data_IF_993568847713
#
_entry.id   IF_993568847713
#
_cell.length_a   1.000
_cell.length_b   1.000
_cell.length_c   1.000
_cell.angle_alpha   90.00
_cell.angle_beta   90.00
_cell.angle_gamma   90.00
#
_symmetry.space_group_name_H-M   'P 1'
#
loop_
_entity.id
_entity.type
_entity.pdbx_description
1 polymer ?
#
# COMPACT_ATOMS: atom_id res chain seq x y z
N UNK A 1 -13.17 31.24 58.76
CA UNK A 1 -12.50 31.75 57.40
C UNK A 1 -11.87 30.70 56.73
N UNK A 2 -10.93 29.84 57.24
CA UNK A 2 -10.06 29.11 57.18
C UNK A 2 -10.09 27.75 56.41
N UNK A 3 -11.35 27.28 56.86
CA UNK A 3 -11.77 26.08 55.53
C UNK A 3 -12.22 26.30 54.24
N UNK A 4 -12.27 28.04 53.50
CA UNK A 4 -12.56 28.08 52.22
C UNK A 4 -11.19 28.01 51.53
N UNK A 5 -10.18 28.75 52.53
CA UNK A 5 -8.92 28.84 52.24
C UNK A 5 -8.05 27.46 51.72
N UNK A 6 -8.26 26.79 52.68
CA UNK A 6 -7.41 25.56 51.98
C UNK A 6 -8.17 24.41 50.99
N UNK A 7 -9.15 24.65 50.78
CA UNK A 7 -10.55 24.08 49.67
C UNK A 7 -9.11 24.44 48.36
N UNK A 8 -9.42 25.83 48.08
CA UNK A 8 -8.94 26.67 47.18
C UNK A 8 -7.05 26.04 47.29
N UNK A 9 -7.05 25.89 47.53
CA UNK A 9 -5.35 25.22 47.79
C UNK A 9 -5.36 23.61 47.48
N UNK A 10 -5.87 23.18 47.90
CA UNK A 10 -6.03 21.70 47.72
C UNK A 10 -6.20 21.66 46.02
N UNK A 11 -7.42 22.34 45.31
CA UNK A 11 -8.01 21.93 43.88
C UNK A 11 -7.10 22.34 42.35
N UNK A 12 -6.10 23.45 42.89
CA UNK A 12 -5.01 23.91 41.99
C UNK A 12 -4.06 23.21 41.58
N UNK A 13 -3.93 22.42 42.18
CA UNK A 13 -2.55 21.25 41.69
C UNK A 13 -2.61 20.30 40.53
N UNK A 14 -4.14 20.09 40.81
CA UNK A 14 -4.90 19.16 39.33
C UNK A 14 -4.97 19.68 38.39
N UNK A 15 -5.10 21.28 37.90
CA UNK A 15 -5.01 22.19 36.99
C UNK A 15 -3.66 21.59 35.90
N UNK A 16 -3.03 20.77 36.22
CA UNK A 16 -1.54 20.87 35.89
C UNK A 16 -1.33 19.36 35.85
N UNK A 17 -1.84 18.39 35.12
CA UNK A 17 -1.15 17.03 34.29
C UNK A 17 -2.29 16.91 33.35
N UNK A 18 -2.44 17.53 32.32
CA UNK A 18 -2.56 16.84 30.95
C UNK A 18 -0.80 16.64 30.69
N UNK A 19 -0.60 15.92 30.45
CA UNK A 19 0.18 15.30 29.44
C UNK A 19 0.70 15.12 27.91
N UNK A 20 1.38 16.31 27.96
CA UNK A 20 1.63 16.23 26.42
C UNK A 20 1.97 14.82 25.67
N UNK A 21 1.49 14.66 25.52
CA UNK A 21 1.39 13.31 24.34
C UNK A 21 1.84 14.26 22.93
N UNK A 22 3.48 13.64 22.93
CA UNK A 22 3.74 13.89 21.33
C UNK A 22 3.23 12.54 20.90
N UNK A 23 2.30 12.76 19.63
CA UNK A 23 1.71 11.63 19.15
C UNK A 23 2.64 11.87 18.03
N UNK A 24 3.40 10.69 17.69
CA UNK A 24 4.06 10.51 16.68
C UNK A 24 3.14 10.42 15.05
N UNK A 25 3.35 11.35 14.49
CA UNK A 25 2.82 11.62 13.27
C UNK A 25 3.30 10.46 12.56
N UNK A 26 2.28 9.58 12.23
CA UNK A 26 2.59 8.25 11.11
C UNK A 26 3.19 9.15 9.74
N UNK A 27 4.59 9.03 9.42
CA UNK A 27 5.06 9.78 8.51
C UNK A 27 4.83 8.49 7.49
N UNK A 28 3.60 8.20 6.88
CA UNK A 28 3.13 6.96 5.70
C UNK A 28 4.32 7.09 5.04
N UNK A 29 5.47 6.88 4.88
CA UNK A 29 6.32 6.29 3.83
C UNK A 29 5.61 5.29 3.36
N UNK A 30 5.46 5.55 1.94
CA UNK A 30 5.06 4.22 1.18
C UNK A 30 6.04 3.41 1.14
N UNK A 31 5.71 2.45 1.76
CA UNK A 31 6.52 1.27 1.72
C UNK A 31 7.46 1.35 0.74
N UNK A 32 8.74 1.81 0.89
CA UNK A 32 9.47 1.38 -0.47
C UNK A 32 9.92 0.29 -0.03
N UNK A 33 9.22 -0.40 -1.30
CA UNK A 33 9.58 -1.97 -1.77
C UNK A 33 9.46 -3.52 -0.98
N UNK A 34 7.78 -3.09 -1.35
CA UNK A 34 7.38 -4.67 -2.31
C UNK A 34 7.66 -4.33 -3.45
N UNK A 35 9.18 -5.38 -3.33
CA UNK A 35 9.45 -5.54 -5.27
C UNK A 35 8.56 -5.08 -6.46
N UNK A 36 8.13 -4.28 -7.00
CA UNK A 36 7.06 -3.54 -7.44
C UNK A 36 6.50 -4.44 -8.59
N UNK A 37 5.34 -6.06 -7.79
CA UNK A 37 5.58 -7.00 -8.54
C UNK A 37 5.15 -6.78 -9.96
N UNK A 38 5.44 -7.85 -10.88
CA UNK A 38 4.73 -7.50 -12.26
C UNK A 38 3.87 -8.38 -12.31
N UNK A 39 2.53 -7.63 -12.84
CA UNK A 39 1.29 -8.46 -12.48
C UNK A 39 0.83 -7.88 -14.06
N UNK A 40 0.41 -9.13 -14.59
CA UNK A 40 -0.31 -9.42 -15.78
C UNK A 40 -1.94 -9.77 -15.62
N UNK A 41 -2.55 -8.99 -16.24
CA UNK A 41 -4.19 -9.01 -15.41
C UNK A 41 -5.01 -9.60 -17.04
N UNK A 42 -5.85 -9.65 -16.94
CA UNK A 42 -6.47 -10.35 -18.03
C UNK A 42 -8.16 -10.23 -17.53
N UNK A 43 -9.00 -8.78 -18.22
CA UNK A 43 -10.13 -8.90 -18.27
C UNK A 43 -11.11 -10.00 -19.01
N UNK A 44 -12.45 -9.93 -18.62
CA UNK A 44 -13.85 -10.30 -19.29
C UNK A 44 -13.73 -10.40 -20.37
N UNK A 45 -13.31 -9.26 -21.04
CA UNK A 45 -13.29 -8.98 -22.67
C UNK A 45 -11.82 -9.78 -23.12
N UNK A 46 -11.41 -10.16 -22.47
CA UNK A 46 -9.61 -10.87 -23.25
C UNK A 46 -8.71 -9.35 -23.13
N UNK A 47 -8.60 -8.15 -22.91
CA UNK A 47 -7.82 -7.35 -22.72
C UNK A 47 -6.71 -8.08 -21.72
N UNK A 48 -5.76 -7.49 -22.20
CA UNK A 48 -4.16 -8.08 -21.23
C UNK A 48 -3.88 -6.83 -20.86
N UNK A 49 -3.55 -6.40 -19.36
CA UNK A 49 -2.73 -5.30 -19.00
C UNK A 49 -1.51 -5.24 -18.34
N UNK A 50 -0.61 -4.59 -17.80
CA UNK A 50 0.89 -4.77 -16.98
C UNK A 50 0.49 -3.92 -16.69
N UNK A 51 1.28 -4.29 -15.32
CA UNK A 51 1.45 -3.34 -14.18
C UNK A 51 0.28 -2.52 -13.78
N UNK A 52 0.19 -1.34 -13.70
CA UNK A 52 -0.59 -0.13 -13.45
C UNK A 52 -1.77 0.02 -14.60
N UNK A 53 -1.54 -0.71 -14.86
CA UNK A 53 -3.04 -0.82 -15.78
C UNK A 53 -2.69 -0.48 -17.47
N UNK A 54 -1.20 -0.57 -18.00
CA UNK A 54 -1.24 0.05 -19.48
C UNK A 54 -1.87 -1.56 -19.86
N UNK A 55 -2.61 -1.27 -21.00
CA UNK A 55 -3.05 -2.51 -21.84
C UNK A 55 -1.80 -2.35 -23.13
N UNK A 56 -1.68 -4.44 -23.36
CA UNK A 56 -1.17 -4.51 -23.99
C UNK A 56 -1.72 -5.62 -25.08
N UNK A 57 -0.66 -5.14 -26.08
CA UNK A 57 -1.50 -6.79 -27.34
C UNK A 57 -1.34 -7.97 -26.85
N UNK A 58 -1.73 -8.96 -27.10
CA UNK A 58 -1.27 -10.16 -26.58
C UNK A 58 -0.22 -11.13 -27.07
N UNK A 59 0.24 -10.37 -28.42
CA UNK A 59 1.51 -10.67 -28.96
C UNK A 59 3.14 -9.88 -28.61
N UNK A 60 2.57 -8.87 -28.18
CA UNK A 60 3.54 -8.16 -27.33
C UNK A 60 3.89 -8.20 -26.04
N UNK A 61 3.04 -9.17 -25.13
CA UNK A 61 3.04 -9.13 -23.77
C UNK A 61 4.87 -9.99 -23.38
N UNK A 62 4.97 -11.02 -24.25
CA UNK A 62 5.91 -11.96 -23.83
C UNK A 62 7.44 -11.25 -23.79
N UNK A 63 7.02 -9.58 -25.08
CA UNK A 63 8.38 -8.94 -25.50
C UNK A 63 8.78 -7.76 -24.05
N UNK A 64 7.28 -7.05 -23.97
CA UNK A 64 7.07 -6.14 -22.77
C UNK A 64 7.64 -7.32 -21.25
N UNK A 65 6.72 -7.95 -21.06
CA UNK A 65 7.71 -8.69 -19.72
C UNK A 65 9.35 -9.23 -19.65
N UNK A 66 9.19 -9.23 -20.76
CA UNK A 66 10.85 -9.90 -20.78
C UNK A 66 11.70 -8.42 -20.65
N UNK A 67 11.36 -7.10 -21.30
CA UNK A 67 11.86 -6.24 -21.38
C UNK A 67 11.80 -5.88 -19.51
N UNK A 68 11.26 -5.92 -19.09
CA UNK A 68 10.62 -5.25 -17.45
C UNK A 68 11.14 -5.89 -16.68
N UNK A 69 11.31 -7.43 -16.83
CA UNK A 69 12.17 -8.70 -16.45
C UNK A 69 14.17 -8.57 -16.37
N UNK A 70 14.21 -7.76 -17.43
CA UNK A 70 15.77 -7.52 -17.25
C UNK A 70 16.27 -6.56 -16.98
N UNK A 71 15.15 -5.36 -16.28
CA UNK A 71 15.52 -4.48 -15.76
C UNK A 71 15.71 -4.90 -14.05
N UNK A 72 15.23 -5.81 -14.04
CA UNK A 72 15.11 -6.36 -12.39
C UNK A 72 15.59 -7.21 -11.85
N UNK A 73 16.29 -7.55 -10.58
CA UNK A 73 17.30 -8.21 -9.63
C UNK A 73 16.70 -10.00 -10.22
N UNK A 74 17.18 -10.94 -10.11
CA UNK A 74 17.04 -12.13 -10.69
C UNK A 74 15.97 -12.83 -9.78
N UNK A 75 16.46 -12.22 -8.07
CA UNK A 75 15.16 -12.20 -7.14
C UNK A 75 14.12 -11.89 -6.93
N UNK A 76 13.77 -10.79 -7.88
CA UNK A 76 12.39 -9.94 -8.28
C UNK A 76 11.75 -10.40 -9.52
N UNK A 77 11.81 -11.20 -10.26
CA UNK A 77 11.59 -11.81 -11.69
C UNK A 77 10.08 -12.75 -11.51
N UNK A 78 9.44 -12.33 -9.83
CA UNK A 78 8.23 -12.95 -9.93
C UNK A 78 6.98 -12.60 -10.72
N UNK A 79 5.85 -13.27 -11.42
CA UNK A 79 5.34 -12.64 -12.33
C UNK A 79 4.32 -13.25 -11.75
N UNK A 80 3.09 -12.44 -11.50
CA UNK A 80 1.85 -12.55 -10.95
C UNK A 80 0.88 -12.54 -12.09
N UNK A 81 -0.14 -13.82 -12.15
CA UNK A 81 -0.90 -13.46 -13.41
C UNK A 81 -2.47 -13.46 -12.09
N UNK A 82 -3.40 -12.33 -12.77
CA UNK A 82 -4.63 -12.36 -12.77
C UNK A 82 -5.84 -12.25 -13.98
N UNK A 83 -6.81 -12.92 -13.78
CA UNK A 83 -7.48 -13.43 -14.40
C UNK A 83 -8.94 -12.97 -13.94
N UNK A 84 -10.06 -12.32 -14.85
CA UNK A 84 -11.14 -12.62 -14.58
C UNK A 84 -12.08 -13.77 -14.27
N UNK A 85 -12.56 -14.03 -13.53
CA UNK A 85 -13.38 -14.91 -13.23
C UNK A 85 -14.02 -15.72 -14.31
N UNK A 86 -14.92 -14.74 -15.32
CA UNK A 86 -15.69 -14.94 -16.12
C UNK A 86 -14.69 -15.17 -17.87
N UNK A 87 -13.78 -15.31 -17.86
CA UNK A 87 -12.09 -15.53 -18.45
C UNK A 87 -12.65 -17.21 -18.84
N UNK A 88 -12.69 -17.54 -20.26
CA UNK A 88 -12.71 -19.00 -20.56
C UNK A 88 -11.09 -19.49 -20.25
N UNK A 89 -11.31 -20.52 -19.97
CA UNK A 89 -9.83 -21.04 -19.70
C UNK A 89 -8.95 -21.34 -20.62
N UNK A 90 -9.61 -21.61 -21.71
CA UNK A 90 -8.84 -21.79 -23.35
C UNK A 90 -8.51 -20.59 -23.65
N UNK A 91 -8.40 -19.57 -22.95
CA UNK A 91 -8.24 -17.82 -23.31
C UNK A 91 -6.64 -17.65 -22.66
N UNK A 92 -6.61 -18.04 -21.48
CA UNK A 92 -5.72 -18.30 -20.23
C UNK A 92 -4.16 -19.13 -20.68
#
# INVERSE_FOLDING_TARGET
MLVLLVIFMITAPILQQGVEVNLPKATTAPLAGSAEQLVVSVDSNGKVFIGAGNEVDPKEIGKKVSAILSSRSPEDQKVYIKADQDISYGKL
#
